data_IF_195876958464
#
_entry.id   IF_195876958464
#
_cell.length_a   1.000
_cell.length_b   1.000
_cell.length_c   1.000
_cell.angle_alpha   90.00
_cell.angle_beta   90.00
_cell.angle_gamma   90.00
#
_symmetry.space_group_name_H-M   'P 1'
#
loop_
_entity.id
_entity.type
_entity.pdbx_description
1 polymer ?
#
# COMPACT_ATOMS: atom_id res chain seq x y z
N UNK A 1 -27.65 21.83 -35.05
CA UNK A 1 -28.08 21.67 -33.48
C UNK A 1 -27.84 20.42 -32.65
N UNK A 2 -27.56 19.28 -33.72
CA UNK A 2 -27.11 17.85 -32.73
C UNK A 2 -25.89 17.96 -33.08
N UNK A 3 -24.74 17.98 -33.63
CA UNK A 3 -23.39 18.02 -33.77
C UNK A 3 -22.61 18.71 -32.62
N UNK A 4 -23.05 19.99 -31.92
CA UNK A 4 -22.85 20.83 -31.01
C UNK A 4 -23.14 20.54 -29.98
N UNK A 5 -24.33 19.86 -29.46
CA UNK A 5 -24.78 19.22 -28.39
C UNK A 5 -24.04 17.93 -27.91
N UNK A 6 -23.21 17.37 -29.18
CA UNK A 6 -22.72 15.82 -28.76
C UNK A 6 -21.06 16.31 -28.18
N UNK A 7 -20.64 17.29 -29.11
CA UNK A 7 -19.20 17.88 -29.00
C UNK A 7 -19.36 18.59 -27.41
N UNK A 8 -20.17 19.24 -27.28
CA UNK A 8 -20.74 19.40 -25.57
C UNK A 8 -20.77 18.88 -24.81
N UNK A 9 -21.46 17.75 -24.81
CA UNK A 9 -21.52 16.60 -23.78
C UNK A 9 -20.34 15.93 -23.26
N UNK A 10 -19.63 15.66 -24.78
CA UNK A 10 -18.27 14.70 -24.50
C UNK A 10 -17.40 15.91 -24.22
N UNK A 11 -17.05 17.11 -23.92
CA UNK A 11 -16.58 18.02 -22.94
C UNK A 11 -16.92 17.97 -21.56
N UNK A 12 -18.05 18.18 -21.63
CA UNK A 12 -18.47 17.68 -19.59
C UNK A 12 -17.82 16.62 -19.32
N UNK A 13 -18.35 15.50 -19.97
CA UNK A 13 -17.86 13.85 -19.58
C UNK A 13 -16.52 14.09 -19.44
N UNK A 14 -15.86 14.44 -20.31
CA UNK A 14 -14.16 14.45 -20.29
C UNK A 14 -14.19 15.13 -18.73
N UNK A 15 -14.29 16.88 -18.64
CA UNK A 15 -14.05 17.38 -17.68
C UNK A 15 -14.62 16.48 -16.25
N UNK A 16 -15.82 16.09 -16.06
CA UNK A 16 -15.77 15.53 -15.18
C UNK A 16 -15.18 13.97 -14.40
N UNK A 17 -14.65 13.30 -15.52
CA UNK A 17 -13.98 12.06 -15.60
C UNK A 17 -12.37 12.75 -14.88
N UNK A 18 -11.83 13.78 -15.11
CA UNK A 18 -10.70 14.58 -14.91
C UNK A 18 -11.12 14.65 -13.46
N UNK A 19 -11.80 15.55 -13.31
CA UNK A 19 -12.16 16.25 -11.61
C UNK A 19 -12.01 14.67 -10.36
N UNK A 20 -12.36 13.78 -11.08
CA UNK A 20 -12.53 12.47 -9.98
C UNK A 20 -11.02 11.71 -9.63
N UNK A 21 -10.10 11.64 -11.07
CA UNK A 21 -8.95 11.13 -10.77
C UNK A 21 -7.97 12.81 -10.32
N UNK A 22 -8.39 13.75 -10.20
CA UNK A 22 -7.46 14.62 -9.19
C UNK A 22 -7.66 14.39 -8.31
N UNK A 23 -9.28 14.46 -7.92
CA UNK A 23 -9.64 14.17 -5.92
C UNK A 23 -8.81 12.96 -5.86
N UNK A 24 -9.00 11.74 -6.45
CA UNK A 24 -7.92 10.87 -5.81
C UNK A 24 -6.74 11.29 -5.29
N UNK A 25 -5.93 11.62 -6.35
CA UNK A 25 -4.58 11.59 -6.47
C UNK A 25 -4.44 12.60 -5.13
N UNK A 26 -5.35 14.23 -5.13
CA UNK A 26 -4.74 14.63 -4.01
C UNK A 26 -4.82 13.91 -2.80
N UNK A 27 -6.18 13.49 -2.49
CA UNK A 27 -6.57 12.75 -1.00
C UNK A 27 -5.88 11.63 -0.82
N UNK A 28 -4.77 10.75 -1.65
CA UNK A 28 -3.76 10.22 -1.55
C UNK A 28 -2.59 11.08 -1.12
N UNK A 29 -2.44 12.04 -1.49
CA UNK A 29 -0.97 12.66 -1.07
C UNK A 29 -1.86 13.19 0.82
N UNK A 30 -3.08 13.69 0.68
CA UNK A 30 -3.58 14.08 1.89
C UNK A 30 -3.21 12.76 2.61
N UNK A 31 -3.53 11.82 2.58
CA UNK A 31 -3.79 10.21 3.31
C UNK A 31 -2.12 9.98 3.79
N UNK A 32 -1.46 9.69 2.59
CA UNK A 32 0.27 10.20 2.80
C UNK A 32 0.60 10.94 4.44
N UNK A 33 0.50 12.10 3.74
CA UNK A 33 0.68 13.00 4.97
C UNK A 33 0.59 12.72 6.35
N UNK A 34 -1.20 12.08 6.33
CA UNK A 34 -1.95 12.19 7.61
C UNK A 34 -1.39 10.96 8.06
N UNK A 35 -1.30 9.79 7.59
CA UNK A 35 -0.12 9.07 8.27
C UNK A 35 1.13 8.86 8.50
N UNK A 36 1.79 9.23 7.96
CA UNK A 36 3.11 9.73 8.51
C UNK A 36 3.31 10.88 9.66
N UNK A 37 2.26 11.78 9.42
CA UNK A 37 1.79 12.66 11.19
C UNK A 37 1.33 11.46 12.20
N UNK A 38 0.90 10.78 12.22
CA UNK A 38 0.16 10.39 13.08
C UNK A 38 1.14 9.03 13.50
N UNK A 39 2.14 8.01 12.37
CA UNK A 39 3.28 7.95 12.72
C UNK A 39 4.48 8.19 13.86
N UNK A 40 4.21 9.81 13.00
CA UNK A 40 4.94 10.35 13.91
C UNK A 40 4.83 10.74 15.15
N UNK A 41 3.28 10.90 15.67
CA UNK A 41 2.63 10.83 17.18
C UNK A 41 2.89 9.80 17.87
N UNK A 42 2.93 8.25 17.51
CA UNK A 42 2.57 7.34 18.32
C UNK A 42 3.19 6.23 17.79
N UNK A 43 4.40 6.59 17.50
CA UNK A 43 5.69 5.46 16.81
C UNK A 43 5.93 4.86 18.45
N UNK A 44 6.24 3.31 18.25
CA UNK A 44 6.52 2.79 19.53
C UNK A 44 7.11 1.57 18.64
N UNK A 45 7.95 0.49 19.28
CA UNK A 45 8.47 -0.91 19.84
C UNK A 45 6.96 -1.70 19.46
N UNK A 46 6.95 -2.32 18.12
CA UNK A 46 5.86 -3.54 18.08
C UNK A 46 5.97 -4.71 18.84
N UNK A 47 4.49 -5.21 19.39
CA UNK A 47 4.70 -6.17 20.29
C UNK A 47 4.73 -7.24 19.79
N UNK A 48 4.38 -8.52 20.52
CA UNK A 48 3.92 -9.53 19.16
C UNK A 48 4.68 -10.52 18.26
N UNK A 49 4.25 -10.87 17.86
CA UNK A 49 4.94 -11.50 16.61
C UNK A 49 5.63 -10.55 15.86
N UNK A 50 5.26 -8.97 15.33
CA UNK A 50 5.77 -8.08 14.44
C UNK A 50 7.10 -7.68 15.76
N UNK A 51 7.17 -7.88 16.56
CA UNK A 51 7.94 -6.91 17.26
C UNK A 51 8.91 -8.16 17.77
N UNK A 52 8.89 -9.78 17.66
CA UNK A 52 9.41 -10.52 17.36
C UNK A 52 10.64 -10.55 16.02
N UNK A 53 9.96 -10.47 14.78
CA UNK A 53 10.25 -10.35 13.88
C UNK A 53 11.55 -9.04 13.84
N UNK A 54 11.17 -8.06 14.21
CA UNK A 54 11.85 -6.76 13.87
C UNK A 54 13.41 -7.11 15.24
N UNK A 55 12.84 -7.22 16.06
CA UNK A 55 14.04 -7.65 17.17
C UNK A 55 15.26 -8.61 16.28
N UNK A 56 13.98 -10.02 15.83
CA UNK A 56 14.77 -10.67 15.00
C UNK A 56 16.22 -10.16 13.60
N UNK A 57 15.52 -9.62 12.98
CA UNK A 57 16.26 -8.51 12.52
C UNK A 57 17.32 -7.55 12.71
N UNK A 58 17.06 -6.97 13.99
CA UNK A 58 18.01 -6.24 14.46
C UNK A 58 18.96 -7.23 14.68
N UNK A 59 19.06 -8.13 15.61
CA UNK A 59 20.16 -9.72 15.45
C UNK A 59 20.76 -9.86 14.12
N UNK A 60 20.19 -10.38 13.13
CA UNK A 60 20.27 -10.68 12.05
C UNK A 60 21.43 -9.65 11.46
N UNK A 61 21.26 -8.21 11.44
CA UNK A 61 22.26 -7.50 11.26
C UNK A 61 23.24 -7.31 11.83
N UNK A 62 23.15 -7.31 12.90
CA UNK A 62 24.40 -7.14 14.15
C UNK A 62 25.40 -8.70 14.11
N UNK A 63 24.88 -9.98 12.98
CA UNK A 63 25.80 -10.85 12.95
C UNK A 63 25.93 -11.95 13.87
N UNK A 64 24.84 -11.90 15.13
CA UNK A 64 24.75 -12.68 15.80
C UNK A 64 23.19 -13.92 15.24
N UNK A 65 23.52 -14.67 14.43
CA UNK A 65 22.59 -15.57 13.48
C UNK A 65 21.97 -16.54 14.53
N UNK A 66 22.84 -17.01 15.61
CA UNK A 66 22.50 -18.10 16.17
C UNK A 66 21.18 -17.98 17.94
N UNK A 67 21.48 -16.13 17.83
CA UNK A 67 20.43 -15.96 18.87
C UNK A 67 18.62 -15.30 18.13
N UNK A 68 18.64 -15.82 16.74
CA UNK A 68 17.36 -15.07 16.11
C UNK A 68 16.70 -16.25 16.16
N UNK A 69 16.70 -17.61 16.05
CA UNK A 69 15.98 -19.09 16.59
C UNK A 69 15.52 -18.87 18.18
N UNK A 70 16.10 -18.12 18.93
CA UNK A 70 15.75 -17.82 20.23
C UNK A 70 14.03 -16.92 20.38
N UNK A 71 14.64 -16.21 19.36
CA UNK A 71 13.70 -14.89 19.40
C UNK A 71 12.45 -15.09 18.74
N UNK A 72 12.16 -15.83 17.46
CA UNK A 72 11.45 -16.10 16.31
C UNK A 72 11.05 -17.43 16.05
N UNK A 73 9.92 -18.10 16.32
CA UNK A 73 9.75 -19.28 16.00
C UNK A 73 9.64 -19.99 14.69
N UNK A 74 11.09 -19.28 13.76
CA UNK A 74 10.37 -19.09 12.28
C UNK A 74 10.61 -20.26 11.39
N UNK A 75 11.42 -21.47 12.30
CA UNK A 75 10.57 -23.02 11.72
C UNK A 75 9.24 -23.45 11.82
N UNK A 76 8.58 -22.79 12.57
CA UNK A 76 6.76 -23.23 12.77
C UNK A 76 6.37 -22.14 11.63
N UNK A 77 6.49 -20.67 11.60
CA UNK A 77 6.34 -19.46 11.01
C UNK A 77 7.17 -18.88 9.81
N UNK A 78 7.86 -19.93 8.65
CA UNK A 78 8.45 -19.77 7.52
C UNK A 78 8.19 -18.63 6.38
N UNK A 79 6.74 -18.22 6.84
CA UNK A 79 6.08 -17.18 6.28
C UNK A 79 6.79 -15.96 6.75
N UNK A 80 7.27 -15.92 7.59
CA UNK A 80 7.69 -14.68 8.42
C UNK A 80 9.09 -14.59 7.84
N UNK A 81 10.06 -15.51 7.06
CA UNK A 81 11.27 -14.79 6.82
C UNK A 81 11.74 -14.30 5.57
N UNK A 82 10.42 -13.93 4.70
CA UNK A 82 10.91 -12.84 3.82
C UNK A 82 10.48 -11.25 4.12
N UNK A 83 9.95 -11.49 5.31
CA UNK A 83 9.38 -10.41 6.35
C UNK A 83 10.88 -9.57 7.16
N UNK A 84 11.88 -11.13 7.78
CA UNK A 84 12.88 -10.79 8.32
C UNK A 84 13.68 -10.25 7.10
N UNK A 85 13.82 -10.88 6.09
CA UNK A 85 14.78 -10.41 4.91
C UNK A 85 14.55 -8.71 4.60
N UNK A 86 13.48 -8.49 4.82
CA UNK A 86 12.94 -7.25 4.12
C UNK A 86 13.26 -5.97 5.37
N UNK A 87 12.94 -6.49 6.65
CA UNK A 87 13.19 -5.47 7.92
C UNK A 87 14.98 -5.42 8.08
N UNK A 88 15.45 -6.72 7.91
CA UNK A 88 16.84 -6.77 7.72
C UNK A 88 17.75 -5.70 6.96
N UNK A 89 17.44 -5.66 6.02
CA UNK A 89 17.63 -4.29 4.81
C UNK A 89 17.46 -3.40 5.24
N UNK A 90 16.35 -2.66 5.73
CA UNK A 90 15.59 -1.58 5.79
C UNK A 90 16.50 -1.07 7.11
N UNK A 91 16.86 -1.96 8.02
CA UNK A 91 17.53 -1.53 9.30
C UNK A 91 19.07 -1.01 9.02
N UNK A 92 19.58 -2.08 7.63
CA UNK A 92 20.80 -1.85 7.54
C UNK A 92 21.07 -0.74 6.50
N UNK A 93 20.07 -0.22 6.25
CA UNK A 93 19.85 0.90 5.10
C UNK A 93 19.37 2.10 6.50
N UNK A 94 18.81 2.20 7.23
CA UNK A 94 18.28 3.26 8.06
C UNK A 94 20.21 3.22 9.20
N UNK A 95 20.81 2.24 9.08
CA UNK A 95 22.20 2.48 10.28
C UNK A 95 23.59 3.15 9.54
N UNK A 96 23.15 3.34 8.35
CA UNK A 96 24.26 3.85 7.49
C UNK A 96 24.42 5.56 7.37
N UNK A 97 22.91 6.21 8.07
CA UNK A 97 22.97 7.72 8.90
C UNK A 97 22.35 7.94 10.13
N UNK A 98 21.70 7.07 10.74
CA UNK A 98 21.16 7.28 12.00
C UNK A 98 21.38 6.24 12.99
N UNK A 99 23.04 5.66 13.13
CA UNK A 99 23.97 5.07 13.94
C UNK A 99 22.62 4.02 15.17
N UNK A 100 22.06 3.08 14.35
CA UNK A 100 21.03 2.22 14.91
C UNK A 100 19.97 2.99 15.73
N UNK A 101 19.84 4.06 15.45
CA UNK A 101 18.34 4.91 15.83
C UNK A 101 17.35 4.24 16.14
N UNK A 102 16.62 3.76 16.73
CA UNK A 102 15.51 2.53 16.89
C UNK A 102 14.49 3.92 16.04
N UNK A 103 13.97 5.24 16.78
CA UNK A 103 13.16 5.90 16.38
C UNK A 103 12.98 6.19 15.03
N UNK A 104 14.25 6.13 14.46
CA UNK A 104 14.60 5.91 12.84
C UNK A 104 13.78 4.82 12.15
N UNK A 105 14.44 3.91 12.01
CA UNK A 105 13.97 2.85 11.50
C UNK A 105 12.74 2.39 11.98
N UNK A 106 11.69 2.51 12.92
CA UNK A 106 10.60 2.41 12.77
C UNK A 106 9.57 3.40 12.05
N UNK A 107 10.32 4.93 12.17
CA UNK A 107 9.61 5.48 11.45
C UNK A 107 9.99 5.06 9.82
N UNK A 108 10.82 4.78 9.26
CA UNK A 108 11.14 3.92 7.92
C UNK A 108 10.03 3.08 7.88
N UNK A 109 9.94 2.13 8.46
CA UNK A 109 8.70 1.48 8.48
C UNK A 109 7.43 1.66 8.59
N UNK A 110 7.11 2.77 8.88
CA UNK A 110 5.97 3.31 8.70
C UNK A 110 5.38 4.01 7.58
N UNK A 111 6.84 4.67 7.05
CA UNK A 111 6.78 5.42 5.43
C UNK A 111 6.99 4.31 4.75
N UNK A 112 7.49 3.32 4.67
CA UNK A 112 7.14 2.26 3.57
C UNK A 112 5.47 1.74 3.74
N UNK A 113 4.94 1.59 5.22
CA UNK A 113 3.67 1.06 5.02
C UNK A 113 2.86 1.91 4.54
N UNK A 114 2.82 3.09 4.74
CA UNK A 114 2.24 4.20 4.11
C UNK A 114 1.82 4.51 3.18
N UNK A 115 3.22 3.61 2.25
CA UNK A 115 3.17 3.79 1.00
C UNK A 115 2.57 2.96 0.40
N UNK A 116 2.58 1.34 0.86
CA UNK A 116 2.00 0.15 0.48
C UNK A 116 0.36 0.44 0.52
N UNK A 117 -0.33 1.23 1.76
CA UNK A 117 -1.71 1.32 1.69
C UNK A 117 -1.79 2.26 1.08
N UNK A 118 -0.95 3.76 0.73
CA UNK A 118 -2.16 4.47 -0.21
C UNK A 118 -1.98 3.71 -2.31
N UNK A 119 -0.87 3.27 -2.04
CA UNK A 119 -0.47 2.05 -3.52
C UNK A 119 -1.98 1.54 -3.70
N UNK A 120 -2.27 0.49 -2.27
CA UNK A 120 -3.30 -0.38 -2.11
C UNK A 120 -4.91 0.44 -2.51
N UNK A 121 -5.01 1.48 -2.16
CA UNK A 121 -5.97 2.66 -2.07
C UNK A 121 -6.32 2.82 -3.84
N UNK A 122 -4.97 3.41 -3.96
CA UNK A 122 -4.98 3.77 -5.90
C UNK A 122 -5.42 3.00 -6.87
N UNK A 123 -4.57 1.42 -6.52
CA UNK A 123 -4.66 0.49 -7.12
C UNK A 123 -6.31 -0.27 -7.26
N UNK A 124 -6.60 0.01 -6.09
CA UNK A 124 -8.31 -0.35 -5.93
C UNK A 124 -9.29 0.40 -6.44
N UNK A 125 -8.58 1.91 -6.79
CA UNK A 125 -9.14 2.81 -7.66
C UNK A 125 -9.35 2.60 -8.84
N UNK A 126 -7.96 2.30 -9.16
CA UNK A 126 -7.41 1.81 -10.69
C UNK A 126 -8.27 0.51 -11.16
N UNK A 127 -8.59 -0.55 -10.24
CA UNK A 127 -9.32 -1.35 -10.93
C UNK A 127 -10.53 -1.47 -10.86
N UNK A 128 -11.03 -1.08 -10.18
CA UNK A 128 -12.49 -0.47 -10.28
C UNK A 128 -12.89 0.08 -11.25
N UNK A 129 -12.28 1.24 -11.73
CA UNK A 129 -12.02 2.30 -12.87
C UNK A 129 -12.12 1.08 -13.88
N UNK A 130 -11.31 -0.14 -14.44
CA UNK A 130 -11.55 -0.62 -15.57
C UNK A 130 -12.98 -1.66 -15.94
N UNK A 131 -13.33 -1.72 -14.54
CA UNK A 131 -14.74 -2.55 -14.52
C UNK A 131 -15.88 -1.83 -14.05
N UNK A 132 -16.37 -0.92 -14.11
CA UNK A 132 -17.30 0.09 -12.96
C UNK A 132 -17.06 1.58 -14.22
N UNK A 133 -18.17 1.99 -13.83
CA UNK A 133 -18.65 3.61 -14.01
C UNK A 133 -17.60 4.36 -13.38
N UNK A 134 -17.14 5.55 -12.97
CA UNK A 134 -16.24 6.39 -12.74
C UNK A 134 -17.00 6.83 -10.97
N UNK A 135 -18.05 6.99 -11.09
CA UNK A 135 -18.79 6.84 -9.51
C UNK A 135 -18.52 6.06 -8.36
N UNK A 136 -18.79 4.78 -9.20
CA UNK A 136 -18.81 3.18 -8.25
C UNK A 136 -17.18 3.56 -8.19
N UNK A 137 -16.29 3.62 -9.11
CA UNK A 137 -14.74 3.32 -8.86
C UNK A 137 -14.09 4.29 -7.92
N UNK A 138 -14.70 5.92 -7.68
CA UNK A 138 -14.71 6.52 -6.57
C UNK A 138 -15.07 5.66 -5.35
N UNK A 139 -16.38 5.48 -5.27
CA UNK A 139 -17.05 4.91 -3.93
C UNK A 139 -15.97 3.61 -3.20
N UNK A 140 -15.43 3.09 -4.55
CA UNK A 140 -14.88 1.89 -4.01
C UNK A 140 -13.15 2.17 -3.43
N UNK A 141 -12.75 3.73 -4.07
CA UNK A 141 -11.71 4.09 -3.53
C UNK A 141 -11.86 4.62 -2.06
N UNK A 142 -13.06 5.31 -2.00
CA UNK A 142 -13.22 6.17 -0.07
C UNK A 142 -13.27 4.93 0.56
N UNK A 143 -14.49 3.27 0.18
CA UNK A 143 -13.87 2.51 0.88
C UNK A 143 -12.59 2.31 1.13
N UNK A 144 -11.96 2.09 -0.19
CA UNK A 144 -10.24 1.27 0.41
C UNK A 144 -9.65 2.54 1.41
N UNK A 145 -9.66 3.70 1.56
CA UNK A 145 -9.26 4.51 2.17
C UNK A 145 -9.88 4.33 4.06
N UNK A 146 -11.19 3.95 3.62
CA UNK A 146 -11.39 3.91 5.19
C UNK A 146 -11.17 2.05 6.17
N UNK A 147 -10.89 1.60 5.03
CA UNK A 147 -10.74 0.11 5.65
C UNK A 147 -8.90 -0.16 5.45
N UNK A 148 -8.16 0.60 5.01
CA UNK A 148 -6.89 0.71 4.86
C UNK A 148 -5.65 1.85 4.88
N UNK A 149 -7.00 2.72 4.98
CA UNK A 149 -5.43 4.32 4.64
C UNK A 149 -5.61 4.56 6.05
N UNK A 150 -6.64 4.52 6.90
CA UNK A 150 -7.30 5.20 7.99
C UNK A 150 -7.11 3.69 8.98
N UNK A 151 -6.41 2.81 8.81
CA UNK A 151 -6.32 1.45 9.62
C UNK A 151 -5.41 2.13 10.78
N UNK A 152 -5.61 1.55 12.05
CA UNK A 152 -4.54 1.95 13.26
C UNK A 152 -3.35 1.17 13.15
N UNK A 153 -3.39 -0.03 12.21
CA UNK A 153 -1.89 -0.72 12.03
C UNK A 153 -1.42 -0.52 11.00
N UNK A 154 -1.58 1.16 10.89
CA UNK A 154 -0.31 1.80 9.53
C UNK A 154 0.71 1.79 9.97
N UNK A 155 0.99 1.99 11.36
CA UNK A 155 2.20 2.54 12.28
C UNK A 155 2.70 1.16 12.47
N UNK A 156 2.73 -0.62 12.08
CA UNK A 156 3.24 -1.47 12.33
C UNK A 156 3.34 -2.31 11.36
N UNK A 157 4.63 -2.44 10.82
CA UNK A 157 4.86 -2.68 9.86
C UNK A 157 4.63 -4.51 9.78
N UNK A 158 4.30 -5.26 8.99
CA UNK A 158 4.03 -6.92 9.31
C UNK A 158 3.30 -6.97 7.86
N UNK A 159 3.73 -8.61 8.04
CA UNK A 159 3.13 -9.69 6.76
C UNK A 159 2.07 -8.91 6.19
N UNK A 160 0.76 -8.54 7.63
CA UNK A 160 -0.57 -8.08 6.57
C UNK A 160 -0.67 -6.75 5.62
N UNK A 161 -0.06 -6.09 6.25
CA UNK A 161 0.47 -4.85 5.33
C UNK A 161 1.14 -5.04 4.64
N UNK A 162 2.06 -5.63 4.14
CA UNK A 162 2.60 -6.36 2.50
C UNK A 162 1.75 -6.83 1.58
N UNK A 163 1.17 -8.07 2.73
CA UNK A 163 -0.22 -8.87 1.94
C UNK A 163 -1.07 -8.11 1.21
N UNK A 164 -1.59 -7.34 1.72
CA UNK A 164 -3.12 -6.04 1.11
C UNK A 164 -2.90 -5.52 -0.56
N UNK A 165 -1.62 -5.37 -0.65
CA UNK A 165 -1.17 -4.94 -2.08
C UNK A 165 -1.26 -6.21 -3.06
N UNK A 166 -0.82 -6.82 -2.94
CA UNK A 166 -0.28 -8.41 -3.88
C UNK A 166 -1.80 -8.67 -4.57
N UNK A 167 -3.20 -9.37 -3.75
CA UNK A 167 -3.90 -9.30 -4.40
C UNK A 167 -4.53 -8.56 -5.36
N UNK A 168 -4.20 -7.15 -4.75
CA UNK A 168 -5.36 -6.07 -5.54
C UNK A 168 -4.46 -5.67 -6.99
N UNK A 169 -3.24 -5.47 -6.73
CA UNK A 169 -2.49 -5.55 -7.95
C UNK A 169 -2.33 -6.70 -9.20
N UNK A 170 -2.50 -7.85 -8.29
CA UNK A 170 -2.57 -8.90 -8.93
C UNK A 170 -4.03 -8.69 -9.95
N UNK A 171 -4.96 -8.81 -9.28
CA UNK A 171 -6.54 -8.18 -9.74
C UNK A 171 -6.34 -7.46 -11.11
N UNK A 172 -5.46 -6.11 -10.30
CA UNK A 172 -5.56 -5.15 -11.27
C UNK A 172 -4.73 -5.17 -12.98
N UNK A 173 -3.67 -6.21 -13.10
CA UNK A 173 -2.71 -6.62 -13.60
C UNK A 173 -3.37 -7.66 -14.57
N UNK A 174 -4.09 -8.48 -14.41
CA UNK A 174 -5.23 -9.55 -14.79
C UNK A 174 -6.69 -8.63 -15.69
N UNK A 175 -6.60 -7.62 -15.20
CA UNK A 175 -7.76 -6.75 -15.44
C UNK A 175 -7.22 -6.08 -16.32
N UNK A 176 -6.14 -5.75 -16.92
CA UNK A 176 -5.38 -4.42 -17.60
C UNK A 176 -5.53 -5.39 -18.77
N UNK A 177 -6.55 -4.79 -20.32
CA UNK A 177 -6.18 -5.16 -21.04
C UNK A 177 -4.83 -4.90 -21.85
N UNK A 178 -4.20 -5.92 -22.63
CA UNK A 178 -2.61 -6.62 -22.69
C UNK A 178 -3.11 -6.27 -24.21
N UNK A 179 -2.32 -5.98 -25.23
CA UNK A 179 -2.22 -5.52 -26.45
C UNK A 179 -1.83 -7.08 -27.58
N UNK A 180 -1.76 -7.97 -26.47
CA UNK A 180 -2.04 -9.57 -26.78
C UNK A 180 -2.86 -10.46 -26.72
N UNK A 181 -3.64 -10.32 -25.96
CA UNK A 181 -4.62 -11.18 -25.41
C UNK A 181 -5.88 -9.75 -25.29
N UNK A 182 -7.08 -9.99 -26.06
CA UNK A 182 -8.26 -9.13 -26.13
C UNK A 182 -8.80 -9.70 -24.68
N UNK A 183 -9.44 -8.71 -23.94
CA UNK A 183 -10.41 -9.17 -23.27
C UNK A 183 -11.26 -9.88 -23.07
N UNK A 184 -11.65 -11.10 -22.21
CA UNK A 184 -12.40 -11.78 -22.29
C UNK A 184 -13.60 -11.01 -21.46
N UNK A 185 -13.64 -10.20 -21.30
CA UNK A 185 -14.66 -9.10 -20.29
C UNK A 185 -14.47 -7.98 -21.41
N UNK A 186 -14.94 -7.29 -22.63
CA UNK A 186 -15.47 -6.49 -22.57
C UNK A 186 -16.65 -6.15 -22.24
N UNK A 187 -16.86 -5.30 -20.97
CA UNK A 187 -18.40 -4.68 -20.46
C UNK A 187 -18.97 -3.72 -22.10
N UNK A 188 -19.88 -4.11 -22.19
CA UNK A 188 -20.66 -3.52 -23.19
C UNK A 188 -21.62 -2.27 -22.25
N UNK A 189 -20.90 -1.38 -22.65
CA UNK A 189 -21.72 -0.21 -21.81
C UNK A 189 -22.03 0.31 -23.09
N UNK A 190 -23.31 -0.09 -23.04
CA UNK A 190 -24.35 1.04 -24.05
C UNK A 190 -24.96 2.32 -23.26
#
# INVERSE_FOLDING_TARGET
VYYWRYKRNGKQKAERIWKYDLIVRISLIILFVVQIFIAYNIVFEPGWDAGGIYNSAKIFVNGNRADIVIRYPFSMYPNNLLLLFIESAVISFCNLFANENEVVQLMFFAVLNSMINVAACYLTYKSANLICKKKIAFAAFILAVLNFGLSPWNVIFYSDSLGVVFPILTFYLFMKPNKHHPLIFRPSYS
#
